data_IF_460667315561
#
_entry.id   IF_460667315561
#
_cell.length_a   1.000
_cell.length_b   1.000
_cell.length_c   1.000
_cell.angle_alpha   90.00
_cell.angle_beta   90.00
_cell.angle_gamma   90.00
#
_symmetry.space_group_name_H-M   'P 1'
#
loop_
_entity.id
_entity.type
_entity.pdbx_description
1 polymer ?
#
# COMPACT_ATOMS: atom_id res chain seq x y z
N UNK A 1 22.66 14.23 20.56
CA UNK A 1 21.98 13.60 19.50
C UNK A 1 20.55 14.62 19.18
N UNK A 2 20.01 14.85 18.01
CA UNK A 2 18.60 15.45 17.87
C UNK A 2 18.14 14.68 17.82
N UNK A 3 16.39 14.25 18.64
CA UNK A 3 15.52 13.67 18.31
C UNK A 3 14.95 14.27 17.30
N UNK A 4 15.05 14.29 15.78
CA UNK A 4 14.26 14.84 15.12
C UNK A 4 12.95 14.53 14.73
N UNK A 5 12.10 15.44 14.79
CA UNK A 5 10.78 15.21 15.47
C UNK A 5 10.27 13.94 14.30
N UNK A 6 10.72 13.91 12.61
CA UNK A 6 10.47 13.13 11.80
C UNK A 6 10.58 11.86 12.22
N UNK A 7 11.87 11.18 13.25
CA UNK A 7 12.22 9.62 13.51
C UNK A 7 10.86 9.25 14.50
N UNK A 8 10.04 10.33 15.17
CA UNK A 8 8.68 9.75 16.79
C UNK A 8 7.75 9.22 15.50
N UNK A 9 7.81 10.22 15.01
CA UNK A 9 6.37 9.97 13.67
C UNK A 9 6.76 9.04 13.07
N UNK A 10 7.73 8.74 12.45
CA UNK A 10 7.94 7.28 12.05
C UNK A 10 8.01 5.94 13.14
N UNK A 11 8.45 6.06 13.99
CA UNK A 11 8.14 5.19 15.16
C UNK A 11 6.71 4.96 15.65
N UNK A 12 6.14 6.04 15.93
CA UNK A 12 4.55 6.05 15.66
C UNK A 12 4.02 5.51 14.87
N UNK A 13 4.07 6.00 13.64
CA UNK A 13 3.86 5.18 12.51
C UNK A 13 3.67 3.64 12.11
N UNK A 14 5.14 2.94 12.71
CA UNK A 14 5.07 1.68 12.43
C UNK A 14 4.32 1.17 13.75
N UNK A 15 4.19 1.67 14.73
CA UNK A 15 3.97 1.22 15.91
C UNK A 15 2.11 0.95 15.44
N UNK A 16 1.80 2.14 14.97
CA UNK A 16 -0.11 1.69 14.72
C UNK A 16 0.02 1.97 13.48
N UNK A 17 -0.03 1.27 12.16
CA UNK A 17 -0.02 1.39 10.81
C UNK A 17 -1.61 1.46 10.24
N UNK A 18 -2.73 1.47 11.42
CA UNK A 18 -3.96 1.54 10.87
C UNK A 18 -4.24 3.17 11.23
N UNK A 19 -3.91 3.91 11.77
CA UNK A 19 -3.85 5.51 11.77
C UNK A 19 -3.15 5.55 10.45
N UNK A 20 -2.48 5.07 9.93
CA UNK A 20 -1.72 5.50 8.64
C UNK A 20 -3.19 5.40 7.47
N UNK A 21 -3.61 4.10 8.08
CA UNK A 21 -4.22 3.60 6.88
C UNK A 21 -5.71 4.22 6.62
N UNK A 22 -5.88 5.11 7.96
CA UNK A 22 -7.01 5.56 8.07
C UNK A 22 -7.15 7.08 7.52
N UNK A 23 -5.65 7.55 7.16
CA UNK A 23 -5.57 8.76 6.91
C UNK A 23 -5.20 8.93 5.31
N UNK A 24 -5.20 7.62 4.50
CA UNK A 24 -4.62 7.86 3.30
C UNK A 24 -5.47 8.05 2.72
N UNK A 25 -6.95 7.52 2.47
CA UNK A 25 -7.68 8.42 1.69
C UNK A 25 -8.18 10.04 1.58
N UNK A 26 -7.75 10.37 3.12
CA UNK A 26 -7.45 12.21 3.18
C UNK A 26 -6.04 12.85 1.74
N UNK A 27 -5.45 11.83 2.08
CA UNK A 27 -4.44 12.71 1.30
C UNK A 27 -3.91 12.32 -0.17
N UNK A 28 -4.11 10.84 -0.39
CA UNK A 28 -4.37 10.19 -1.77
C UNK A 28 -5.95 10.11 -2.16
N UNK A 29 -6.49 10.51 -2.84
CA UNK A 29 -7.85 10.37 -3.54
C UNK A 29 -7.85 9.09 -4.29
N UNK A 30 -6.81 8.66 -4.83
CA UNK A 30 -7.22 6.99 -5.37
C UNK A 30 -6.90 6.20 -4.19
N UNK A 31 -6.75 5.62 -3.43
CA UNK A 31 -6.91 5.15 -2.44
C UNK A 31 -7.89 4.71 -1.74
N UNK A 32 -9.04 5.48 -1.96
CA UNK A 32 -10.67 4.78 -2.05
C UNK A 32 -10.90 3.79 -2.79
N UNK A 33 -10.00 3.58 -4.09
CA UNK A 33 -10.54 2.35 -5.24
C UNK A 33 -9.47 1.13 -4.58
N UNK A 34 -8.97 1.20 -3.47
CA UNK A 34 -8.25 -0.10 -2.60
C UNK A 34 -9.19 -0.78 -1.89
N UNK A 35 -9.03 -2.27 -1.52
CA UNK A 35 -10.30 -2.90 -1.05
C UNK A 35 -8.94 -2.41 0.52
N UNK A 36 -9.88 -2.64 1.65
CA UNK A 36 -9.48 -2.23 2.92
C UNK A 36 -8.32 -3.16 3.36
N UNK A 37 -7.99 -4.55 2.80
CA UNK A 37 -7.14 -5.22 3.01
C UNK A 37 -5.37 -4.30 2.31
N UNK A 38 -6.06 -4.43 1.31
CA UNK A 38 -4.60 -3.77 0.11
C UNK A 38 -4.19 -2.09 1.29
N UNK A 39 -5.56 -1.25 1.46
CA UNK A 39 -5.07 -0.04 1.94
C UNK A 39 -4.21 -0.16 3.51
N UNK A 40 -4.32 -1.33 3.79
CA UNK A 40 -3.37 -1.96 5.12
C UNK A 40 -1.90 -2.39 4.75
N UNK A 41 -2.08 -3.05 3.80
CA UNK A 41 -0.50 -3.30 3.21
C UNK A 41 -0.15 -2.50 3.06
N UNK A 42 -0.58 -1.38 2.13
CA UNK A 42 -0.37 0.14 1.64
C UNK A 42 0.31 1.30 2.69
N UNK A 43 -0.61 1.21 3.44
CA UNK A 43 0.06 1.73 4.88
C UNK A 43 1.96 1.35 5.93
N UNK A 44 1.29 -0.24 5.77
CA UNK A 44 2.85 -0.97 6.30
C UNK A 44 3.97 -0.76 6.28
N UNK A 45 3.96 -0.73 4.44
CA UNK A 45 5.14 -0.68 3.08
C UNK A 45 5.52 0.71 2.73
N UNK A 46 4.13 1.52 3.20
CA UNK A 46 4.36 3.40 3.18
C UNK A 46 5.65 3.48 4.12
N UNK A 47 4.94 3.00 5.90
CA UNK A 47 5.80 3.20 7.05
C UNK A 47 7.64 2.18 7.00
N UNK A 48 7.57 1.75 6.42
CA UNK A 48 9.06 0.73 6.08
C UNK A 48 9.42 1.39 5.52
N UNK A 49 9.07 2.04 4.07
CA UNK A 49 10.25 2.64 3.01
C UNK A 49 10.11 4.58 3.76
N UNK A 50 9.11 5.14 4.72
CA UNK A 50 9.89 6.46 4.99
C UNK A 50 10.71 6.18 6.24
N UNK A 51 10.62 4.86 7.20
CA UNK A 51 11.34 4.87 8.25
C UNK A 51 13.25 4.92 7.99
N UNK A 52 13.20 5.03 6.41
CA UNK A 52 14.93 4.80 5.89
C UNK A 52 14.84 6.35 5.89
N UNK A 53 14.15 7.22 6.04
CA UNK A 53 14.40 8.76 5.87
C UNK A 53 15.30 9.91 4.80
N UNK A 54 15.59 8.56 3.63
CA UNK A 54 16.56 9.50 2.82
C UNK A 54 16.43 8.75 1.36
N UNK A 55 15.21 7.89 1.22
CA UNK A 55 14.96 7.04 -0.09
C UNK A 55 13.69 7.53 -0.62
N UNK A 56 13.51 9.00 -0.75
CA UNK A 56 12.64 9.51 -1.79
C UNK A 56 11.89 9.03 -3.28
N UNK A 57 13.67 8.65 -3.88
CA UNK A 57 13.01 7.70 -5.17
C UNK A 57 12.11 6.39 -4.52
N UNK A 58 12.87 5.69 -4.07
CA UNK A 58 11.94 4.39 -3.40
C UNK A 58 10.52 4.59 -2.86
N UNK A 59 10.17 6.16 -2.35
CA UNK A 59 8.97 6.68 -2.03
C UNK A 59 8.16 6.58 -3.46
N UNK A 60 8.84 6.94 -4.44
CA UNK A 60 7.72 7.55 -5.20
C UNK A 60 7.19 6.43 -6.36
N UNK A 61 8.81 5.68 -6.82
CA UNK A 61 8.38 4.00 -6.94
C UNK A 61 7.18 3.39 -6.46
N UNK A 62 6.84 3.45 -4.93
CA UNK A 62 6.21 2.50 -4.10
C UNK A 62 4.79 3.12 -4.50
N UNK A 63 4.92 4.82 -4.42
CA UNK A 63 3.15 5.14 -4.46
C UNK A 63 3.22 5.32 -6.08
N UNK A 64 3.46 5.14 -7.32
CA UNK A 64 3.51 4.70 -8.08
C UNK A 64 2.93 2.95 -8.38
N UNK A 65 3.09 2.08 -7.83
CA UNK A 65 3.00 1.23 -7.94
C UNK A 65 1.71 0.90 -7.02
N UNK A 66 1.31 1.30 -5.91
CA UNK A 66 0.15 1.38 -5.35
C UNK A 66 -1.05 2.09 -5.99
N UNK A 67 -0.70 2.64 -6.83
CA UNK A 67 -1.39 3.99 -7.70
C UNK A 67 -2.03 2.80 -8.80
N UNK A 68 -1.45 2.36 -9.78
CA UNK A 68 -1.90 1.17 -10.46
C UNK A 68 -2.99 -0.23 -9.91
N UNK A 69 -2.08 -0.49 -8.65
CA UNK A 69 -3.26 -0.85 -8.09
C UNK A 69 -4.56 -0.86 -7.95
N UNK A 70 -4.61 0.84 -7.50
CA UNK A 70 -5.77 1.54 -7.28
C UNK A 70 -6.84 1.40 -8.46
N UNK A 71 -5.73 1.96 -9.63
CA UNK A 71 -6.11 1.69 -11.16
C UNK A 71 -6.67 0.46 -11.29
N UNK A 72 -6.19 -0.56 -11.43
CA UNK A 72 -6.73 -1.96 -11.61
C UNK A 72 -8.08 -2.12 -10.76
N UNK A 73 -7.82 -1.87 -9.55
CA UNK A 73 -9.42 -2.36 -8.79
C UNK A 73 -11.03 -1.22 -9.58
N UNK A 74 -10.17 -0.08 -9.78
CA UNK A 74 -10.91 0.92 -10.06
C UNK A 74 -11.88 0.50 -11.25
N UNK A 75 -11.29 -0.23 -12.15
CA UNK A 75 -11.70 -1.30 -13.40
C UNK A 75 -12.95 -1.90 -13.68
N UNK A 76 -13.72 -2.18 -13.34
CA UNK A 76 -14.75 -3.65 -13.02
C UNK A 76 -14.91 -4.41 -13.51
N UNK A 77 -14.03 -4.33 -14.64
CA UNK A 77 -13.91 -5.54 -15.95
C UNK A 77 -12.60 -6.15 -15.31
N UNK A 78 -11.46 -5.52 -15.29
CA UNK A 78 -10.46 -6.33 -14.42
C UNK A 78 -10.63 -6.65 -13.17
N UNK A 79 -11.44 -6.67 -12.27
CA UNK A 79 -11.83 -7.01 -11.13
C UNK A 79 -12.36 -8.61 -10.92
N UNK A 80 -12.90 -8.40 -12.19
CA UNK A 80 -14.00 -10.16 -12.75
C UNK A 80 -12.57 -11.08 -13.43
N UNK A 81 -11.84 -10.38 -14.00
CA UNK A 81 -11.13 -11.27 -14.35
C UNK A 81 -10.04 -11.95 -13.74
N UNK A 82 -9.23 -10.77 -12.23
CA UNK A 82 -8.31 -10.97 -11.48
C UNK A 82 -8.74 -11.79 -10.19
N UNK A 83 -10.37 -11.78 -9.62
CA UNK A 83 -11.03 -12.46 -8.38
C UNK A 83 -11.34 -13.89 -9.04
N UNK A 84 -11.64 -14.17 -10.87
CA UNK A 84 -11.95 -15.30 -11.21
C UNK A 84 -10.65 -15.68 -11.53
N UNK A 85 -8.92 -16.21 -11.39
CA UNK A 85 -8.33 -16.54 -11.69
C UNK A 85 -7.34 -17.37 -10.67
N UNK A 86 -8.26 -17.32 -9.21
CA UNK A 86 -7.54 -18.35 -8.01
C UNK A 86 -8.57 -19.31 -8.26
N UNK A 87 -8.90 -19.92 -9.00
CA UNK A 87 -9.77 -21.31 -8.71
C UNK A 87 -9.24 -22.19 -10.07
N UNK A 88 -8.33 -22.25 -10.56
CA UNK A 88 -7.81 -22.99 -11.54
C UNK A 88 -6.87 -24.03 -11.53
N UNK A 89 -7.53 -25.10 -10.99
CA UNK A 89 -5.90 -26.39 -10.87
C UNK A 89 -5.17 -26.25 -11.43
N UNK A 90 -4.23 -26.29 -10.82
CA UNK A 90 -3.02 -26.89 -11.05
C UNK A 90 -2.42 -28.44 -11.38
N UNK A 91 -2.98 -28.71 -12.33
CA UNK A 91 -3.04 -30.07 -12.77
C UNK A 91 -1.92 -30.97 -12.58
N UNK A 92 -1.38 -31.86 -12.20
CA UNK A 92 -0.13 -32.92 -12.13
C UNK A 92 1.10 -33.26 -13.28
N UNK A 93 1.62 -32.60 -12.70
CA UNK A 93 3.06 -32.46 -13.40
C UNK A 93 3.50 -34.10 -13.26
N UNK A 94 3.46 -34.78 -15.02
CA UNK A 94 4.00 -35.94 -14.73
C UNK A 94 5.55 -35.81 -15.50
#
# INVERSE_FOLDING_TARGET
MPYTPARLLAEIARRDPQVVAELLPRALPWVRFLPASAVREFAEELVTTSGDFGDMPALSVLLSAWRHTAEAHSDPELHAVLAGETSGDYGPVS
#
